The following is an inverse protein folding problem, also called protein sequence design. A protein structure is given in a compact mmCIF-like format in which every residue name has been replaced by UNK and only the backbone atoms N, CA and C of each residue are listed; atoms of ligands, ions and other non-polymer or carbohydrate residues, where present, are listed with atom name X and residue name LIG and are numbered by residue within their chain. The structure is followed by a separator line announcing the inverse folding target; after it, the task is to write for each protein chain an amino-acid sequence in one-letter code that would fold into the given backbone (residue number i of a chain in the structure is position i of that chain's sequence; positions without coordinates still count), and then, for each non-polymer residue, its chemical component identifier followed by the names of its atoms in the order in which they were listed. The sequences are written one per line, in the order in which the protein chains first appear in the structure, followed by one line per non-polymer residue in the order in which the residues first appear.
data_IF_848126839401
#
_entry.id   IF_848126839401
#
_cell.length_a   1.000
_cell.length_b   1.000
_cell.length_c   1.000
_cell.angle_alpha   90.00
_cell.angle_beta   90.00
_cell.angle_gamma   90.00
#
_symmetry.space_group_name_H-M   'P 1'
#
loop_
_entity.id
_entity.type
_entity.pdbx_description
1 polymer ?
#
# COMPACT_ATOMS: atom_id res chain seq x y z
N UNK A 1 4.85 -2.10 2.92
CA UNK A 1 5.24 -2.22 1.74
C UNK A 1 4.55 -1.61 0.21
N UNK A 2 3.47 -1.66 0.81
CA UNK A 2 2.33 -0.89 -0.34
C UNK A 2 2.44 0.32 -0.58
N UNK A 3 2.62 1.17 0.21
CA UNK A 3 3.13 3.14 0.03
C UNK A 3 5.01 3.08 -0.46
N UNK A 4 5.67 1.54 -0.22
CA UNK A 4 6.95 1.76 -1.32
C UNK A 4 6.95 1.61 -2.55
N UNK A 5 5.60 0.40 -2.93
CA UNK A 5 5.20 0.45 -4.33
C UNK A 5 5.19 1.49 -4.98
N UNK A 6 3.82 1.73 -4.19
CA UNK A 6 3.31 2.83 -4.91
C UNK A 6 4.57 4.32 -5.30
N UNK A 7 4.83 4.74 -4.42
CA UNK A 7 6.13 5.80 -4.49
C UNK A 7 7.42 5.09 -5.38
N UNK A 8 7.75 4.30 -5.39
CA UNK A 8 9.12 4.06 -6.03
C UNK A 8 8.00 3.89 -7.84
N UNK A 9 7.33 2.82 -8.11
CA UNK A 9 6.87 2.80 -9.03
C UNK A 9 5.74 3.39 -9.54
N UNK A 10 5.68 4.08 -8.99
CA UNK A 10 3.94 4.95 -9.54
C UNK A 10 4.42 6.53 -9.28
N UNK A 11 4.81 7.29 -8.18
CA UNK A 11 5.76 8.58 -8.17
C UNK A 11 7.16 8.72 -8.75
N UNK A 12 8.29 7.60 -9.05
CA UNK A 12 9.37 7.59 -9.10
C UNK A 12 9.88 7.42 -10.53
N UNK A 13 9.57 5.91 -10.51
CA UNK A 13 9.40 5.28 -11.91
C UNK A 13 9.03 5.65 -13.35
N UNK A 14 7.81 5.67 -12.89
CA UNK A 14 6.74 5.82 -14.11
C UNK A 14 6.07 7.56 -13.79
N UNK A 15 6.36 7.80 -12.84
CA UNK A 15 6.11 9.35 -12.81
C UNK A 15 4.28 9.76 -13.06
N UNK A 16 3.57 9.09 -12.84
CA UNK A 16 2.15 8.87 -13.11
C UNK A 16 1.17 10.28 -12.05
N UNK A 17 2.03 10.46 -11.11
CA UNK A 17 1.93 11.48 -10.29
C UNK A 17 2.69 11.46 -9.27
N UNK A 18 2.29 12.48 -8.37
CA UNK A 18 3.12 12.92 -7.57
C UNK A 18 2.26 13.23 -5.95
N UNK A 19 2.84 13.20 -5.21
CA UNK A 19 1.66 13.79 -3.52
C UNK A 19 0.75 15.16 -3.80
N UNK A 20 1.39 16.22 -4.37
CA UNK A 20 0.45 17.20 -4.87
C UNK A 20 -0.16 17.43 -5.97
N UNK A 21 0.22 16.33 -7.06
CA UNK A 21 0.14 16.75 -8.21
C UNK A 21 -1.08 17.18 -9.09
N UNK A 22 -2.03 17.15 -8.71
CA UNK A 22 -3.30 17.74 -9.24
C UNK A 22 -3.30 18.76 -8.41
N UNK A 23 -2.65 19.52 -7.50
CA UNK A 23 -2.56 20.86 -7.04
C UNK A 23 -1.99 21.84 -7.46
N UNK A 24 -0.19 21.23 -7.58
CA UNK A 24 0.90 21.98 -7.72
C UNK A 24 1.17 20.92 -8.60
N UNK A 25 0.86 21.30 -10.15
CA UNK A 25 1.46 20.55 -11.53
C UNK A 25 2.57 20.18 -11.20
N UNK A 26 3.91 19.28 -11.73
CA UNK A 26 5.23 19.37 -11.85
C UNK A 26 5.81 19.74 -12.63
N UNK A 27 5.30 20.93 -13.64
CA UNK A 27 5.75 21.39 -15.12
C UNK A 27 6.29 22.79 -14.38
N UNK A 28 7.05 23.17 -13.67
CA UNK A 28 7.64 23.77 -12.67
C UNK A 28 8.74 23.52 -12.20
N UNK A 29 10.06 23.60 -11.74
CA UNK A 29 11.23 23.17 -10.72
C UNK A 29 10.93 23.72 -9.57
N UNK A 30 10.23 24.44 -9.11
CA UNK A 30 9.94 24.61 -8.04
C UNK A 30 8.66 23.75 -7.77
N UNK A 31 7.68 23.77 -8.47
CA UNK A 31 6.68 22.59 -8.12
C UNK A 31 7.23 21.22 -8.42
N UNK A 32 7.69 20.47 -8.69
CA UNK A 32 8.81 19.80 -8.52
C UNK A 32 9.51 19.17 -7.66
N UNK A 33 10.13 20.03 -6.82
CA UNK A 33 10.96 20.58 -5.73
C UNK A 33 9.72 19.68 -4.66
N UNK A 34 8.58 20.75 -4.90
CA UNK A 34 7.85 20.78 -3.29
C UNK A 34 7.08 19.41 -3.59
N UNK A 35 6.60 19.01 -5.01
CA UNK A 35 6.11 17.58 -4.49
C UNK A 35 7.39 16.24 -4.15
N UNK A 36 8.58 16.60 -4.21
CA UNK A 36 9.70 15.92 -4.56
C UNK A 36 9.76 15.70 -2.67
N UNK A 37 9.76 17.13 -1.89
CA UNK A 37 9.63 17.15 -0.66
C UNK A 37 8.31 16.14 0.14
N UNK A 38 7.20 16.61 -0.43
CA UNK A 38 6.20 15.89 0.01
C UNK A 38 5.80 14.23 -0.21
N UNK A 39 6.67 13.31 -1.34
CA UNK A 39 7.02 12.41 -1.60
C UNK A 39 8.05 11.91 -1.00
N UNK A 40 8.73 12.34 -0.75
CA UNK A 40 9.81 11.87 0.78
C UNK A 40 9.24 12.04 2.44
N UNK A 41 8.16 12.86 2.62
CA UNK A 41 7.73 12.72 3.59
C UNK A 41 6.61 11.68 3.17
N UNK A 42 5.55 10.96 2.50
CA UNK A 42 5.25 10.06 2.50
C UNK A 42 5.79 8.65 2.60
N UNK A 43 7.54 8.62 1.81
CA UNK A 43 8.14 7.34 1.97
C UNK A 43 8.69 7.68 3.12
N UNK A 44 9.11 8.50 4.36
CA UNK A 44 9.35 8.50 5.43
C UNK A 44 8.60 7.91 6.38
N UNK A 45 7.30 7.95 6.01
CA UNK A 45 6.04 7.74 6.69
C UNK A 45 5.71 6.28 6.21
N UNK A 46 5.89 5.32 5.25
CA UNK A 46 5.77 4.26 4.93
C UNK A 46 6.85 3.74 5.24
N UNK A 47 8.04 4.05 5.54
CA UNK A 47 9.09 3.13 6.26
C UNK A 47 9.05 3.31 7.73
N UNK A 48 8.22 4.33 8.33
CA UNK A 48 8.10 3.90 9.82
C UNK A 48 7.43 2.84 10.25
N UNK A 49 6.10 3.13 8.94
CA UNK A 49 5.09 1.77 9.15
C UNK A 49 5.78 0.62 9.17
N UNK A 50 6.26 0.06 8.13
CA UNK A 50 7.45 -1.18 7.59
C UNK A 50 8.15 -1.19 8.69
N UNK A 51 9.03 -0.10 9.64
CA UNK A 51 9.90 -0.73 10.09
C UNK A 51 9.07 -1.18 11.50
N UNK A 52 8.34 -0.62 12.21
CA UNK A 52 7.05 -1.05 13.15
C UNK A 52 6.20 -2.45 12.92
N UNK A 53 6.14 -2.86 11.72
CA UNK A 53 5.85 -3.99 11.07
C UNK A 53 6.94 -4.76 11.44
N UNK A 54 7.92 -4.83 10.95
CA UNK A 54 9.07 -6.14 11.32
C UNK A 54 9.61 -5.94 12.52
N UNK A 55 9.16 -4.91 13.38
CA UNK A 55 9.21 -5.08 15.09
C UNK A 55 8.39 -6.22 15.68
N UNK A 56 6.98 -5.77 14.78
CA UNK A 56 5.85 -6.63 15.45
C UNK A 56 6.32 -8.02 15.21
N UNK A 57 6.56 -8.36 13.50
CA UNK A 57 6.89 -9.68 13.49
C UNK A 57 8.36 -10.59 13.76
N UNK A 58 9.14 -9.71 14.17
CA UNK A 58 10.18 -9.99 15.45
C UNK A 58 9.72 -10.42 16.53
N UNK A 59 9.40 -9.89 17.19
CA UNK A 59 8.30 -10.33 18.36
C UNK A 59 7.28 -11.29 18.57
N UNK A 60 7.03 -11.20 17.31
CA UNK A 60 5.50 -12.80 17.15
C UNK A 60 6.70 -13.80 16.98
N UNK A 61 7.87 -13.88 16.26
CA UNK A 61 8.84 -15.58 16.30
C UNK A 61 9.20 -16.13 17.79
N UNK A 62 9.29 -15.30 19.17
CA UNK A 62 9.72 -15.42 20.10
C UNK A 62 8.23 -15.84 21.15
N UNK A 63 7.22 -15.95 20.54
CA UNK A 63 5.57 -16.19 21.26
C UNK A 63 5.89 -18.03 20.62
N UNK A 64 5.77 -18.51 21.55
CA UNK A 64 5.30 -20.68 21.77
C UNK A 64 3.83 -20.74 21.12
N UNK A 65 2.98 -20.57 20.94
CA UNK A 65 1.79 -20.18 20.08
C UNK A 65 1.83 -19.66 18.61
N UNK A 66 2.95 -18.84 18.48
CA UNK A 66 3.27 -18.26 16.86
C UNK A 66 2.54 -18.96 15.88
N UNK A 67 1.39 -19.04 15.15
CA UNK A 67 1.14 -19.72 13.89
C UNK A 67 1.69 -19.16 12.48
N UNK A 68 3.22 -19.78 12.92
CA UNK A 68 4.01 -19.08 11.67
C UNK A 68 3.44 -20.27 10.41
N UNK A 69 3.17 -19.25 9.00
CA UNK A 69 2.94 -20.16 8.21
C UNK A 69 2.94 -18.87 7.01
N UNK A 70 3.63 -19.17 5.98
CA UNK A 70 4.04 -18.23 4.47
C UNK A 70 2.83 -18.07 4.01
N UNK A 71 1.65 -19.18 4.11
CA UNK A 71 0.48 -18.34 3.59
C UNK A 71 -0.34 -16.94 4.30
N UNK A 72 0.19 -17.18 5.75
CA UNK A 72 -0.42 -16.36 6.56
C UNK A 72 0.55 -14.78 6.25
N UNK A 73 1.94 -14.91 6.04
CA UNK A 73 3.09 -13.51 6.05
C UNK A 73 2.47 -13.25 4.66
N UNK A 74 2.39 -14.03 3.72
CA UNK A 74 2.54 -13.66 2.65
C UNK A 74 0.75 -12.97 2.01
N UNK A 75 -0.24 -13.23 2.66
CA UNK A 75 -1.26 -12.94 2.58
C UNK A 75 -1.40 -11.17 3.83
N UNK A 76 -0.87 -11.49 4.72
CA UNK A 76 -0.31 -10.30 5.32
C UNK A 76 0.14 -9.46 4.43
N UNK A 77 0.87 -9.31 3.72
CA UNK A 77 2.23 -8.54 2.73
C UNK A 77 0.47 -7.62 2.23
N UNK A 78 0.17 -8.55 1.39
CA UNK A 78 -0.83 -8.27 0.23
C UNK A 78 -2.01 -7.97 1.01
N UNK A 79 -2.51 -8.39 2.34
CA UNK A 79 -3.55 -7.11 2.78
C UNK A 79 -3.11 -6.06 3.08
N UNK A 80 -2.02 -5.63 3.51
CA UNK A 80 -1.73 -4.35 4.02
C UNK A 80 -1.13 -3.85 2.75
N UNK A 81 -0.61 -3.99 1.77
CA UNK A 81 -0.89 -3.42 0.68
C UNK A 81 -2.31 -2.98 0.27
N UNK A 82 -3.28 -3.47 0.33
CA UNK A 82 -4.47 -3.26 -0.34
C UNK A 82 -5.01 -2.59 0.67
N UNK A 83 -5.20 -2.64 1.96
CA UNK A 83 -5.18 -1.73 3.09
C UNK A 83 -5.16 -0.13 2.70
N UNK A 84 -3.66 -0.40 2.09
CA UNK A 84 -2.64 1.19 2.11
C UNK A 84 -3.25 1.83 0.94
N UNK A 85 -3.48 0.50 -0.40
CA UNK A 85 -4.36 1.47 -1.60
C UNK A 85 -5.99 2.42 -1.03
N UNK A 86 -6.23 1.51 -0.57
CA UNK A 86 -7.66 2.05 -0.15
C UNK A 86 -7.89 2.93 0.27
N UNK A 87 -7.02 3.46 1.62
CA UNK A 87 -6.98 4.39 2.06
C UNK A 87 -6.30 5.68 1.22
N UNK A 88 -5.18 5.31 0.81
CA UNK A 88 -4.19 6.58 -0.07
C UNK A 88 -6.02 6.77 -1.24
N UNK A 89 -6.39 6.31 -1.67
CA UNK A 89 -7.09 6.04 -3.34
C UNK A 89 -8.31 6.63 -2.60
N UNK A 90 -8.63 6.50 -1.34
CA UNK A 90 -10.45 7.12 -1.05
C UNK A 90 -9.44 8.55 -0.21
N UNK A 91 -9.12 8.92 0.43
CA UNK A 91 -8.22 9.76 0.97
C UNK A 91 -7.86 11.29 0.46
N UNK A 92 -6.44 10.47 -0.79
CA UNK A 92 -5.83 11.18 -1.48
C UNK A 92 -5.87 11.72 -3.16
N UNK A 93 -7.19 10.61 -3.43
CA UNK A 93 -7.53 10.80 -4.73
C UNK A 93 -9.06 11.69 -4.42
N UNK A 94 -10.14 10.90 -3.75
CA UNK A 94 -11.54 11.59 -3.78
C UNK A 94 -11.47 12.51 -3.06
N UNK A 95 -11.31 11.93 -1.58
CA UNK A 95 -11.77 13.15 -0.79
C UNK A 95 -10.75 14.37 -0.93
N UNK A 96 -9.50 14.69 -0.63
CA UNK A 96 -8.31 15.54 -0.94
C UNK A 96 -8.34 16.01 -2.02
N UNK A 97 -8.24 14.89 -3.03
CA UNK A 97 -7.97 15.15 -4.82
C UNK A 97 -6.62 15.91 -4.49
N UNK A 98 -5.57 15.35 -3.94
CA UNK A 98 -3.95 15.59 -4.04
C UNK A 98 -3.56 15.46 -5.27
N UNK A 99 -3.88 14.18 -5.90
CA UNK A 99 -3.45 13.36 -6.88
C UNK A 99 -4.16 12.70 -7.78
N UNK A 100 -4.13 11.87 -9.13
CA UNK A 100 -5.01 11.39 -9.70
C UNK A 100 -4.22 10.11 -9.93
N UNK A 101 -4.56 8.72 -9.65
CA UNK A 101 -3.22 7.82 -10.04
C UNK A 101 -2.68 7.63 -11.59
N UNK A 102 -3.23 8.31 -12.33
CA UNK A 102 -2.74 9.11 -13.62
C UNK A 102 -2.91 10.34 -13.78
N UNK A 103 -1.94 10.96 -14.09
CA UNK A 103 -2.39 12.74 -13.98
C UNK A 103 -3.08 12.39 -15.09
N UNK A 104 -1.75 12.32 -16.15
CA UNK A 104 -1.75 12.97 -17.94
C UNK A 104 -2.57 11.05 -18.17
N UNK A 105 -3.89 11.50 -18.04
CA UNK A 105 -4.68 10.55 -18.82
C UNK A 105 -6.22 11.29 -19.19
N UNK A 106 -6.96 11.11 -20.48
CA UNK A 106 -8.30 11.73 -20.19
C UNK A 106 -9.43 11.18 -19.29
N UNK A 107 -8.82 10.13 -18.80
CA UNK A 107 -9.67 9.41 -17.65
C UNK A 107 -9.37 8.89 -16.30
N UNK A 108 -8.90 9.98 -15.98
CA UNK A 108 -8.65 9.74 -14.41
C UNK A 108 -9.38 9.54 -13.56
N UNK A 109 -10.63 9.85 -13.51
CA UNK A 109 -12.16 9.12 -13.19
C UNK A 109 -11.50 7.41 -12.88
N UNK A 110 -11.31 6.73 -14.38
CA UNK A 110 -11.45 5.45 -14.04
C UNK A 110 -10.38 4.63 -13.53
N UNK A 111 -8.87 5.42 -13.32
CA UNK A 111 -8.30 5.08 -12.85
C UNK A 111 -8.06 5.07 -11.54
N UNK A 112 -8.75 5.71 -11.14
CA UNK A 112 -8.94 6.31 -9.64
C UNK A 112 -9.85 5.54 -9.01
N UNK A 113 -10.94 4.57 -9.85
CA UNK A 113 -11.86 3.71 -9.82
C UNK A 113 -10.96 2.27 -9.60
N UNK A 114 -10.30 2.16 -10.12
CA UNK A 114 -9.88 1.25 -11.33
C UNK A 114 -8.44 0.37 -10.06
N UNK A 115 -7.80 1.50 -9.84
CA UNK A 115 -6.39 1.63 -8.68
C UNK A 115 -7.87 0.58 -7.17
N UNK A 116 -8.89 1.68 -6.45
CA UNK A 116 -9.57 0.91 -5.61
C UNK A 116 -10.31 -0.65 -5.79
N UNK A 117 -10.73 -0.95 -6.86
CA UNK A 117 -11.16 -1.72 -7.39
C UNK A 117 -9.94 -2.79 -7.07
N UNK A 118 -8.71 -3.00 -7.79
CA UNK A 118 -8.07 -3.68 -7.40
C UNK A 118 -7.43 -3.58 -6.14
N UNK A 119 -7.42 -2.92 -5.21
CA UNK A 119 -6.98 -2.86 -3.99
C UNK A 119 -8.50 -3.78 -2.84
N UNK A 120 -9.33 -4.12 -3.46
CA UNK A 120 -10.52 -4.59 -2.81
C UNK A 120 -10.36 -5.98 -3.51
N UNK A 121 -10.24 -6.31 -4.70
CA UNK A 121 -9.70 -7.47 -4.76
C UNK A 121 -8.41 -8.32 -3.97
N UNK A 122 -7.28 -7.63 -4.25
CA UNK A 122 -6.44 -8.02 -3.27
C UNK A 122 -6.61 -8.24 -1.96
N UNK A 123 -7.44 -7.17 -1.28
CA UNK A 123 -7.90 -7.53 0.33
C UNK A 123 -8.97 -8.75 0.37
N UNK A 124 -9.66 -9.39 -0.68
CA UNK A 124 -10.61 -9.83 -0.87
C UNK A 124 -9.65 -11.37 -0.88
N UNK A 125 -8.91 -11.39 -2.04
CA UNK A 125 -7.79 -12.54 -2.32
C UNK A 125 -6.94 -12.71 -1.07
N UNK A 126 -6.32 -11.94 -0.23
CA UNK A 126 -5.09 -11.90 0.99
C UNK A 126 -5.97 -12.60 2.37
N UNK A 127 -7.00 -11.71 1.98
CA UNK A 127 -7.92 -12.60 3.58
C UNK A 127 -8.17 -13.99 3.57
N UNK A 128 -8.57 -14.79 2.18
CA UNK A 128 -8.76 -16.20 1.85
C UNK A 128 -7.52 -17.12 2.26
N UNK A 129 -6.18 -16.10 1.80
CA UNK A 129 -4.99 -16.16 2.09
C UNK A 129 -4.64 -16.62 3.52
N UNK A 130 -5.32 -16.30 4.22
CA UNK A 130 -5.11 -15.61 5.63
C UNK A 130 -5.57 -17.10 6.07
N UNK A 131 -7.04 -17.06 5.75
CA UNK A 131 -8.36 -17.64 6.26
C UNK A 131 -7.69 -19.40 6.04
N UNK A 132 -7.59 -19.69 4.76
CA UNK A 132 -6.63 -20.81 4.56
C UNK A 132 -5.32 -21.23 5.41
N UNK A 133 -4.26 -20.66 5.25
CA UNK A 133 -3.20 -20.25 6.21
C UNK A 133 -3.40 -21.00 7.71
N UNK A 134 -4.54 -20.48 8.21
CA UNK A 134 -4.91 -20.65 9.84
C UNK A 134 -5.29 -21.97 10.24
N UNK A 135 -5.88 -22.74 8.70
CA UNK A 135 -6.50 -23.87 8.96
C UNK A 135 -5.30 -24.64 9.10
N UNK A 136 -4.70 -24.49 7.89
CA UNK A 136 -2.84 -25.07 7.44
C UNK A 136 -2.36 -25.53 9.20
N UNK A 137 -2.07 -25.00 9.82
CA UNK A 137 -1.76 -24.43 10.81
C UNK A 137 -3.04 -25.24 12.18
N UNK A 138 -3.34 -25.23 12.43
CA UNK A 138 -4.08 -25.61 13.23
C UNK A 138 -4.63 -27.70 13.02
N UNK A 139 -4.55 -28.03 11.43
CA UNK A 139 -4.24 -29.39 11.54
C UNK A 139 -3.03 -30.18 11.94
N UNK A 140 -1.89 -29.26 12.20
CA UNK A 140 -0.78 -29.40 12.37
C UNK A 140 -0.44 -29.74 14.05
N UNK A 141 -1.15 -29.02 14.31
CA UNK A 141 -0.92 -29.26 16.06
C UNK A 141 -2.03 -30.49 16.52
N UNK A 142 -1.20 -31.59 17.45
CA UNK A 142 -1.88 -32.41 17.68
C UNK A 142 -3.15 -32.30 19.02
N UNK A 143 -4.01 -32.63 18.96
CA UNK A 143 -5.30 -32.35 20.00
C UNK A 143 -4.92 -32.63 21.20
#
# INVERSE_FOLDING_TARGET
MGGFVDGIVLHQILQWHQMLSAKLPPDTLLNKEVNMFWDGIFHAFTWLTTAVGIGLLWRLIYRRDAALSNRIFVGGLFFGFGLFNVVEGLIDHHLLKLHNVREISESQGLWNWGFILVSLLMLAGSWLAIQKGRRDVHRQLPG
#
